data_IF_735650573007
#
_entry.id   IF_735650573007
#
_cell.length_a   1.000
_cell.length_b   1.000
_cell.length_c   1.000
_cell.angle_alpha   90.00
_cell.angle_beta   90.00
_cell.angle_gamma   90.00
#
_symmetry.space_group_name_H-M   'P 1'
#
loop_
_entity.id
_entity.type
_entity.pdbx_description
1 polymer ?
#
# COMPACT_ATOMS: atom_id res chain seq x y z
N UNK A 1 -32.61 6.97 -42.71
CA UNK A 1 -32.01 5.72 -42.68
C UNK A 1 -30.74 5.31 -42.05
N UNK A 2 -30.62 4.65 -40.56
CA UNK A 2 -31.25 4.42 -39.59
C UNK A 2 -30.61 4.07 -38.26
N UNK A 3 -31.05 4.63 -37.58
CA UNK A 3 -30.73 3.85 -35.63
C UNK A 3 -29.68 2.93 -34.99
N UNK A 4 -29.15 3.75 -34.37
CA UNK A 4 -29.09 3.46 -32.88
C UNK A 4 -28.96 1.89 -32.22
N UNK A 5 -27.51 1.84 -31.30
CA UNK A 5 -27.85 1.27 -30.27
C UNK A 5 -27.37 0.75 -29.54
N UNK A 6 -26.75 0.77 -28.57
CA UNK A 6 -25.78 -0.02 -26.93
C UNK A 6 -26.57 -1.37 -26.43
N UNK A 7 -25.63 -1.92 -26.47
CA UNK A 7 -26.01 -3.02 -25.20
C UNK A 7 -24.91 -3.90 -24.87
N UNK A 8 -24.47 -3.43 -23.82
CA UNK A 8 -22.93 -4.36 -22.73
C UNK A 8 -23.51 -5.74 -22.63
N UNK A 9 -22.60 -6.40 -22.83
CA UNK A 9 -22.48 -7.97 -21.97
C UNK A 9 -21.18 -8.33 -21.65
N UNK A 10 -20.87 -8.58 -20.23
CA UNK A 10 -19.51 -8.89 -19.61
C UNK A 10 -20.20 -10.34 -20.01
N UNK A 11 -18.97 -11.70 -20.66
CA UNK A 11 -18.29 -12.71 -20.23
C UNK A 11 -17.20 -13.14 -20.35
N UNK A 12 -16.91 -13.95 -18.99
CA UNK A 12 -15.62 -13.99 -18.64
C UNK A 12 -14.72 -15.28 -19.37
N UNK A 13 -13.99 -14.85 -19.83
CA UNK A 13 -13.02 -16.18 -20.55
C UNK A 13 -11.50 -16.96 -19.87
N UNK A 14 -11.05 -17.98 -19.63
CA UNK A 14 -10.52 -18.71 -18.99
C UNK A 14 -9.57 -18.11 -18.65
N UNK A 15 -8.75 -18.86 -17.10
CA UNK A 15 -7.27 -19.01 -17.43
C UNK A 15 -6.71 -20.25 -18.27
N UNK A 16 -5.60 -19.84 -18.49
CA UNK A 16 -4.70 -20.62 -19.79
C UNK A 16 -3.75 -21.26 -18.85
N UNK A 17 -4.11 -22.97 -18.07
CA UNK A 17 -3.00 -23.97 -17.69
C UNK A 17 -1.71 -23.85 -18.68
N UNK A 18 -0.80 -23.14 -19.21
CA UNK A 18 0.19 -23.50 -19.21
C UNK A 18 1.46 -24.27 -18.45
N UNK A 19 1.62 -25.70 -19.01
CA UNK A 19 2.49 -26.51 -18.54
C UNK A 19 3.38 -26.47 -19.45
N UNK A 20 4.56 -25.46 -18.34
CA UNK A 20 6.09 -25.99 -18.79
C UNK A 20 6.68 -26.80 -17.70
N UNK A 21 7.67 -27.66 -18.28
CA UNK A 21 8.00 -28.98 -17.39
C UNK A 21 9.36 -27.86 -17.27
N UNK A 22 10.16 -28.03 -15.82
CA UNK A 22 11.17 -27.77 -16.13
C UNK A 22 11.76 -28.18 -14.36
N UNK A 23 12.41 -29.22 -14.16
CA UNK A 23 12.41 -29.43 -13.21
C UNK A 23 13.62 -29.08 -12.23
N UNK A 24 12.86 -28.87 -10.89
CA UNK A 24 13.85 -28.29 -9.61
C UNK A 24 13.15 -29.94 -8.67
N UNK A 25 13.93 -30.67 -8.28
CA UNK A 25 14.40 -31.70 -7.31
C UNK A 25 14.78 -31.08 -6.13
N UNK A 26 13.58 -31.36 -5.01
CA UNK A 26 13.97 -30.70 -4.07
C UNK A 26 14.31 -31.99 -2.78
N UNK A 27 15.72 -32.36 -2.58
CA UNK A 27 16.10 -33.12 -1.51
C UNK A 27 14.59 -33.91 -0.80
N UNK A 28 14.19 -34.79 -1.71
CA UNK A 28 13.30 -35.90 -0.22
C UNK A 28 14.56 -36.47 0.36
N UNK A 29 14.14 -36.11 1.80
CA UNK A 29 14.39 -36.48 3.23
C UNK A 29 12.71 -38.06 3.05
N UNK A 30 13.44 -39.11 2.89
CA UNK A 30 12.43 -40.14 3.01
C UNK A 30 11.80 -40.40 4.30
N UNK A 31 10.48 -39.86 4.82
CA UNK A 31 9.64 -40.11 6.13
C UNK A 31 9.52 -41.58 5.89
N UNK A 32 10.27 -42.79 6.39
CA UNK A 32 9.86 -43.68 6.74
C UNK A 32 8.16 -43.69 7.45
N UNK A 33 7.20 -44.09 6.29
CA UNK A 33 6.12 -44.61 7.34
C UNK A 33 6.39 -45.65 8.21
N UNK A 34 6.66 -45.74 9.15
CA UNK A 34 6.42 -46.74 10.00
C UNK A 34 5.18 -47.48 10.30
N UNK A 35 4.71 -48.52 9.42
CA UNK A 35 3.24 -49.09 9.77
C UNK A 35 2.87 -49.52 11.52
N UNK A 36 2.15 -48.50 11.83
CA UNK A 36 1.84 -49.16 13.08
C UNK A 36 0.21 -49.95 13.33
N UNK A 37 0.17 -51.04 13.56
CA UNK A 37 -0.63 -51.65 14.24
C UNK A 37 -1.23 -50.84 15.94
N UNK A 38 -2.45 -50.60 15.30
CA UNK A 38 -3.15 -50.01 16.76
C UNK A 38 -3.65 -51.30 17.62
N UNK A 39 -3.64 -51.27 18.50
CA UNK A 39 -4.09 -51.98 19.66
C UNK A 39 -6.08 -52.24 19.36
N UNK A 40 -6.43 -53.47 19.41
CA UNK A 40 -7.34 -53.87 19.75
C UNK A 40 -8.09 -53.18 20.89
N UNK A 41 -9.11 -53.03 21.28
CA UNK A 41 -9.80 -52.47 22.52
C UNK A 41 -10.75 -54.17 22.87
N UNK A 42 -10.26 -54.65 23.78
CA UNK A 42 -11.47 -55.18 24.30
C UNK A 42 -12.28 -54.44 25.49
N UNK A 43 -13.90 -54.66 25.19
CA UNK A 43 -14.69 -53.54 25.84
C UNK A 43 -14.94 -54.48 26.91
N UNK A 44 -14.03 -54.35 28.62
CA UNK A 44 -14.21 -54.89 29.94
C UNK A 44 -14.87 -53.26 30.72
N UNK A 45 -16.52 -53.64 31.06
CA UNK A 45 -16.66 -52.55 32.31
C UNK A 45 -16.69 -53.01 33.29
N UNK A 46 -15.54 -51.97 34.44
CA UNK A 46 -15.80 -52.31 35.44
C UNK A 46 -15.35 -50.79 36.12
N UNK A 47 -15.73 -50.34 37.06
CA UNK A 47 -15.88 -49.08 37.61
C UNK A 47 -15.13 -48.99 38.60
N UNK A 48 -13.26 -48.27 37.87
CA UNK A 48 -12.27 -47.90 38.67
C UNK A 48 -11.81 -46.43 38.20
N UNK A 49 -11.77 -45.33 38.69
CA UNK A 49 -11.56 -44.10 38.19
C UNK A 49 -9.87 -44.18 37.43
N UNK A 50 -9.63 -44.99 36.34
CA UNK A 50 -8.32 -45.23 35.65
C UNK A 50 -8.31 -43.89 34.79
N UNK A 51 -7.60 -43.18 35.07
CA UNK A 51 -6.78 -42.09 34.76
C UNK A 51 -6.73 -42.03 33.29
N UNK A 52 -7.17 -42.60 31.78
CA UNK A 52 -7.07 -42.48 30.66
C UNK A 52 -6.01 -41.64 30.41
N UNK A 53 -4.55 -41.92 30.14
CA UNK A 53 -3.55 -41.44 29.80
C UNK A 53 -3.66 -40.36 28.00
N UNK A 54 -4.17 -38.88 28.90
CA UNK A 54 -4.59 -38.57 27.37
C UNK A 54 -3.15 -37.48 26.79
N UNK A 55 -2.32 -37.87 27.25
CA UNK A 55 -1.23 -37.11 26.48
C UNK A 55 0.12 -38.47 26.39
N UNK A 56 0.42 -38.00 25.05
CA UNK A 56 1.63 -39.22 24.33
C UNK A 56 2.62 -38.12 23.69
N UNK A 57 3.56 -38.52 24.63
CA UNK A 57 4.97 -37.93 23.40
C UNK A 57 5.46 -38.22 22.32
N UNK A 58 5.08 -37.05 21.43
CA UNK A 58 5.68 -37.17 19.69
C UNK A 58 7.14 -36.41 19.02
N UNK A 59 7.89 -36.95 19.48
CA UNK A 59 9.59 -36.20 19.10
C UNK A 59 9.65 -35.03 20.51
N UNK A 60 9.35 -35.80 21.14
CA UNK A 60 9.44 -35.09 22.74
C UNK A 60 8.34 -33.68 23.34
N UNK A 61 7.67 -33.92 22.02
CA UNK A 61 6.70 -32.28 22.38
C UNK A 61 5.25 -33.90 23.28
N UNK A 62 4.28 -33.19 23.96
CA UNK A 62 3.86 -33.27 24.21
C UNK A 62 2.13 -33.11 23.37
N UNK A 63 1.38 -34.33 22.94
CA UNK A 63 0.51 -33.91 22.32
C UNK A 63 -0.63 -35.02 22.92
N UNK A 64 -1.84 -34.47 22.60
CA UNK A 64 -3.44 -34.63 23.69
C UNK A 64 -3.98 -35.44 22.19
N UNK A 65 -4.43 -36.68 23.34
CA UNK A 65 -5.05 -37.56 22.69
C UNK A 65 -6.64 -37.46 22.94
N UNK A 66 -7.24 -37.20 22.02
CA UNK A 66 -8.72 -37.40 22.69
C UNK A 66 -9.63 -38.13 21.61
N UNK A 67 -10.67 -38.89 21.98
CA UNK A 67 -11.77 -39.43 21.21
C UNK A 67 -12.40 -38.37 20.08
N UNK A 68 -13.05 -39.15 19.47
CA UNK A 68 -13.76 -38.20 19.07
C UNK A 68 -15.18 -38.26 19.61
N UNK A 69 -16.34 -38.66 20.42
CA UNK A 69 -16.84 -38.37 20.98
C UNK A 69 -16.51 -37.29 22.17
N UNK A 70 -15.56 -37.17 22.88
CA UNK A 70 -15.00 -36.40 23.56
C UNK A 70 -14.26 -34.91 23.41
N UNK A 71 -13.81 -34.99 21.72
CA UNK A 71 -14.05 -33.85 20.46
C UNK A 71 -15.49 -33.27 20.55
N UNK A 72 -16.50 -34.09 20.24
CA UNK A 72 -17.81 -33.70 20.00
C UNK A 72 -18.26 -32.68 21.39
N UNK A 73 -18.20 -33.12 22.65
CA UNK A 73 -18.66 -33.02 24.17
C UNK A 73 -18.02 -31.16 23.89
N UNK A 74 -16.30 -31.45 23.78
CA UNK A 74 -15.59 -30.59 24.01
C UNK A 74 -15.84 -28.89 23.16
N UNK A 75 -16.44 -29.36 21.73
CA UNK A 75 -17.02 -28.38 21.10
C UNK A 75 -15.65 -27.81 20.35
N UNK A 76 -14.86 -28.85 20.19
CA UNK A 76 -13.52 -28.73 19.31
C UNK A 76 -13.81 -28.62 18.04
N UNK A 77 -13.63 -27.23 16.93
CA UNK A 77 -13.49 -27.00 15.86
C UNK A 77 -12.48 -27.11 15.07
N UNK A 78 -12.26 -27.46 13.80
CA UNK A 78 -11.17 -27.61 13.16
C UNK A 78 -11.06 -27.15 11.99
N UNK A 79 -9.90 -26.38 11.38
CA UNK A 79 -10.42 -25.28 10.09
C UNK A 79 -8.92 -25.92 9.55
N UNK A 80 -9.28 -26.17 8.43
CA UNK A 80 -7.94 -26.62 7.28
C UNK A 80 -7.46 -25.42 6.61
N UNK A 81 -5.87 -24.79 7.02
CA UNK A 81 -5.05 -23.57 7.12
C UNK A 81 -5.35 -23.39 5.29
N UNK A 82 -5.56 -21.83 4.96
CA UNK A 82 -5.23 -21.91 3.56
C UNK A 82 -4.00 -20.89 3.03
N UNK A 83 -3.53 -21.45 1.82
CA UNK A 83 -2.51 -20.47 1.89
C UNK A 83 -3.30 -18.97 1.73
N UNK A 84 -1.83 -18.17 2.33
CA UNK A 84 -2.22 -16.56 2.45
C UNK A 84 -0.67 -16.21 1.80
N UNK A 85 -0.96 -14.80 1.06
CA UNK A 85 0.51 -14.42 0.89
C UNK A 85 0.81 -13.03 1.60
N UNK A 86 1.73 -12.93 2.14
CA UNK A 86 2.50 -11.56 2.81
C UNK A 86 3.05 -10.68 1.79
N UNK A 87 3.04 -9.61 1.99
CA UNK A 87 3.54 -8.45 1.21
C UNK A 87 4.19 -7.78 2.19
N UNK A 88 5.79 -7.74 2.33
CA UNK A 88 5.99 -6.81 3.48
C UNK A 88 5.84 -5.53 3.43
N UNK A 89 5.40 -4.91 4.18
CA UNK A 89 5.39 -3.17 3.93
C UNK A 89 5.82 -2.38 5.04
N UNK A 90 6.49 -1.03 5.06
CA UNK A 90 6.60 -0.33 6.12
C UNK A 90 5.73 1.18 6.23
N UNK A 91 5.85 1.62 7.77
CA UNK A 91 5.31 3.08 7.68
C UNK A 91 5.73 4.18 7.79
N UNK A 92 5.41 5.30 6.66
CA UNK A 92 5.61 6.31 6.92
C UNK A 92 4.85 7.56 7.25
N UNK A 93 5.14 8.84 7.35
CA UNK A 93 4.40 9.54 7.41
C UNK A 93 4.16 10.57 6.67
N UNK A 94 2.30 10.92 6.50
CA UNK A 94 2.69 11.56 5.18
C UNK A 94 1.21 13.15 6.29
N UNK A 95 1.62 13.68 5.71
CA UNK A 95 0.87 15.14 5.50
C UNK A 95 -0.21 15.77 4.13
N UNK A 96 -1.34 16.05 4.56
CA UNK A 96 -1.70 17.00 3.44
C UNK A 96 -1.58 18.37 3.42
N UNK A 97 -0.94 18.72 1.80
CA UNK A 97 -0.10 19.68 1.50
C UNK A 97 -1.21 20.93 1.27
N UNK A 98 -1.41 22.42 1.85
CA UNK A 98 -1.58 23.32 0.64
C UNK A 98 -1.41 23.80 -0.28
N UNK A 99 -2.35 23.51 -1.59
CA UNK A 99 -1.65 24.01 -2.50
C UNK A 99 -1.59 25.49 -3.06
N UNK A 100 -1.97 26.31 -2.00
CA UNK A 100 -2.20 27.86 -2.53
C UNK A 100 -0.99 28.25 -2.96
N UNK A 101 0.52 27.90 -2.39
CA UNK A 101 1.72 28.47 -2.92
C UNK A 101 1.17 28.30 -3.97
N UNK A 102 0.94 26.91 -4.72
CA UNK A 102 1.48 26.78 -6.16
C UNK A 102 -0.14 27.86 -7.35
N UNK A 103 -1.09 27.92 -6.83
CA UNK A 103 -2.51 28.42 -7.68
C UNK A 103 -1.86 30.06 -7.41
N UNK A 104 -1.27 30.44 -6.79
CA UNK A 104 -0.67 31.85 -6.44
C UNK A 104 0.32 31.79 -7.95
N UNK A 105 1.40 30.66 -8.00
CA UNK A 105 1.82 30.74 -9.41
C UNK A 105 1.54 30.87 -10.82
N UNK A 106 0.49 29.58 -10.59
CA UNK A 106 -0.35 29.54 -11.92
C UNK A 106 -1.40 30.99 -12.41
N UNK A 107 -1.91 31.44 -11.19
CA UNK A 107 -2.18 33.08 -11.42
C UNK A 107 -1.71 33.66 -11.95
N UNK A 108 -0.14 34.12 -11.63
CA UNK A 108 1.15 34.74 -11.75
C UNK A 108 1.43 34.26 -13.66
N UNK A 109 1.65 33.03 -13.75
CA UNK A 109 1.55 32.66 -15.21
C UNK A 109 0.66 32.89 -16.36
N UNK A 110 -0.85 33.02 -15.57
CA UNK A 110 -1.22 33.29 -16.53
C UNK A 110 -1.66 34.74 -17.01
N UNK A 111 -0.80 35.45 -16.07
CA UNK A 111 -1.16 37.00 -16.24
C UNK A 111 -0.06 37.51 -17.30
N UNK A 112 1.00 36.59 -17.00
CA UNK A 112 2.27 36.76 -17.84
C UNK A 112 1.91 36.39 -19.21
N UNK A 113 1.25 34.98 -19.34
CA UNK A 113 1.00 34.78 -20.63
C UNK A 113 -0.30 35.92 -21.25
N UNK A 114 -1.10 36.57 -20.77
CA UNK A 114 -1.46 37.43 -21.45
C UNK A 114 -1.03 38.52 -21.38
N UNK A 115 -0.04 39.04 -20.79
CA UNK A 115 1.35 40.11 -20.94
C UNK A 115 2.02 39.72 -22.63
N UNK A 116 2.15 38.58 -22.52
CA UNK A 116 2.75 38.05 -23.48
C UNK A 116 1.53 38.62 -24.97
N UNK A 117 0.76 37.97 -24.71
CA UNK A 117 0.01 38.22 -26.26
C UNK A 117 -0.74 39.57 -26.29
N UNK A 118 -0.64 40.67 -25.08
CA UNK A 118 -0.97 42.37 -25.23
C UNK A 118 0.83 42.52 -25.92
N UNK A 119 1.85 42.08 -25.37
CA UNK A 119 3.14 42.80 -25.89
C UNK A 119 3.24 42.18 -27.63
N UNK A 120 3.05 41.13 -28.00
CA UNK A 120 2.55 40.79 -28.74
C UNK A 120 1.77 41.59 -30.19
N UNK A 121 0.62 41.93 -29.67
CA UNK A 121 0.03 42.47 -30.68
C UNK A 121 0.69 44.07 -31.07
N UNK A 122 0.49 44.59 -29.49
CA UNK A 122 1.52 46.40 -29.80
C UNK A 122 2.95 46.07 -30.87
N UNK A 123 3.42 44.73 -30.51
CA UNK A 123 4.60 44.80 -31.24
C UNK A 123 4.27 44.83 -33.12
N UNK A 124 3.17 44.07 -33.22
CA UNK A 124 2.84 43.82 -34.72
C UNK A 124 2.29 45.26 -35.26
N UNK A 125 1.34 46.02 -34.06
CA UNK A 125 1.04 47.28 -34.74
C UNK A 125 1.85 48.14 -34.88
N UNK A 126 2.66 48.32 -34.19
CA UNK A 126 4.05 48.84 -34.16
C UNK A 126 5.00 48.75 -35.40
N UNK A 127 5.15 47.52 -35.72
CA UNK A 127 6.36 47.35 -37.14
C UNK A 127 5.34 47.69 -37.99
N UNK A 128 4.03 47.66 -38.47
CA UNK A 128 2.94 47.70 -39.82
C UNK A 128 3.22 49.50 -39.55
N UNK A 129 3.31 50.09 -38.45
CA UNK A 129 3.54 51.80 -38.29
C UNK A 129 4.82 52.26 -39.05
N UNK A 130 5.64 51.56 -38.46
CA UNK A 130 6.95 51.52 -38.63
C UNK A 130 7.20 51.55 -40.54
N UNK A 131 6.33 50.21 -40.97
CA UNK A 131 6.30 50.12 -42.17
C UNK A 131 5.84 51.02 -43.17
N UNK A 132 4.47 51.67 -43.14
CA UNK A 132 3.71 52.34 -43.17
C UNK A 132 4.90 54.13 -43.51
N UNK A 133 5.07 54.35 -42.52
CA UNK A 133 6.27 55.50 -42.51
C UNK A 133 7.06 55.28 -43.26
N UNK A 134 8.05 54.63 -43.14
CA UNK A 134 8.95 54.42 -44.18
C UNK A 134 8.26 54.44 -45.63
N UNK A 135 7.38 53.92 -46.04
CA UNK A 135 6.80 54.22 -47.59
C UNK A 135 6.43 55.37 -48.08
N UNK A 136 6.12 56.47 -47.37
CA UNK A 136 5.78 57.24 -47.36
C UNK A 136 7.15 58.70 -46.74
N UNK A 137 8.37 58.43 -46.94
CA UNK A 137 9.45 58.62 -46.43
C UNK A 137 9.55 60.16 -47.02
N UNK A 138 9.44 60.50 -48.35
CA UNK A 138 9.05 61.44 -49.40
C UNK A 138 8.34 63.05 -48.79
N UNK A 139 7.58 62.76 -48.07
CA UNK A 139 6.17 63.36 -47.44
C UNK A 139 6.01 64.10 -46.01
N UNK A 140 6.72 63.00 -45.19
CA UNK A 140 6.66 62.83 -43.75
C UNK A 140 8.29 63.49 -43.03
N UNK A 141 8.04 64.47 -41.64
CA UNK A 141 9.33 64.76 -41.17
C UNK A 141 10.04 62.89 -40.57
N UNK A 142 11.17 63.41 -40.85
CA UNK A 142 12.20 62.23 -39.81
C UNK A 142 12.04 61.52 -38.48
N UNK A 143 11.69 63.09 -37.98
CA UNK A 143 10.83 62.76 -36.30
C UNK A 143 9.96 62.06 -36.43
N UNK A 144 9.13 61.61 -37.12
CA UNK A 144 7.85 60.78 -37.38
C UNK A 144 8.20 59.29 -37.29
N UNK A 145 9.02 58.99 -38.08
CA UNK A 145 9.38 57.91 -38.53
C UNK A 145 10.76 57.66 -37.11
N UNK A 146 11.37 57.96 -37.02
CA UNK A 146 12.36 58.18 -35.61
C UNK A 146 11.51 57.59 -34.06
N UNK A 147 10.40 58.13 -33.97
CA UNK A 147 9.30 58.06 -32.99
C UNK A 147 8.32 57.03 -32.89
N UNK A 148 7.78 56.40 -34.42
CA UNK A 148 7.51 55.28 -34.31
C UNK A 148 8.41 54.01 -34.49
N UNK A 149 10.00 54.26 -34.43
CA UNK A 149 10.93 53.11 -34.07
C UNK A 149 11.41 53.32 -33.31
N UNK A 150 11.00 54.45 -31.87
CA UNK A 150 11.05 54.22 -30.58
C UNK A 150 10.13 53.04 -29.86
N UNK A 151 9.23 53.63 -30.73
CA UNK A 151 7.74 52.78 -29.95
C UNK A 151 7.84 51.18 -30.26
N UNK A 152 8.10 50.84 -31.34
CA UNK A 152 8.64 49.49 -31.80
C UNK A 152 9.71 49.17 -31.39
N UNK A 153 10.78 49.79 -30.43
CA UNK A 153 11.88 48.96 -29.88
C UNK A 153 11.18 48.94 -28.06
N UNK A 154 10.70 49.78 -27.83
CA UNK A 154 9.98 49.66 -26.43
C UNK A 154 9.14 48.44 -26.72
N UNK A 155 8.35 48.20 -27.45
CA UNK A 155 7.07 46.81 -27.44
C UNK A 155 8.40 45.49 -27.48
N UNK A 156 8.85 45.70 -28.53
CA UNK A 156 10.20 44.42 -28.38
C UNK A 156 10.54 44.56 -27.25
N UNK A 157 11.32 45.59 -26.50
CA UNK A 157 11.50 45.09 -25.25
C UNK A 157 10.53 44.36 -24.33
N UNK A 158 9.38 44.98 -24.31
CA UNK A 158 8.14 44.80 -23.37
C UNK A 158 7.80 43.21 -23.68
N UNK A 159 7.77 42.59 -24.80
CA UNK A 159 7.81 41.40 -25.09
C UNK A 159 9.14 40.19 -24.57
N UNK A 160 10.46 40.95 -25.15
CA UNK A 160 11.62 40.37 -24.34
C UNK A 160 10.89 39.81 -22.94
N UNK A 161 11.11 41.70 -21.69
CA UNK A 161 10.63 41.23 -20.44
C UNK A 161 9.67 40.09 -19.88
N UNK A 162 8.72 40.43 -20.92
CA UNK A 162 7.49 39.18 -20.25
C UNK A 162 7.64 37.70 -20.60
N UNK A 163 8.93 37.36 -21.41
CA UNK A 163 9.24 35.97 -21.92
C UNK A 163 9.97 35.67 -20.83
N UNK A 164 11.18 36.86 -20.35
CA UNK A 164 11.79 36.21 -19.29
C UNK A 164 11.29 35.78 -18.12
N UNK A 165 9.76 36.59 -18.00
CA UNK A 165 9.30 36.61 -16.58
C UNK A 165 8.48 35.12 -16.79
N UNK A 166 8.10 34.99 -17.52
CA UNK A 166 7.08 33.55 -17.94
C UNK A 166 7.91 32.21 -17.55
N UNK A 167 9.47 32.79 -18.27
CA UNK A 167 10.29 31.77 -17.32
C UNK A 167 10.79 31.48 -16.56
N UNK A 168 11.11 32.41 -15.56
CA UNK A 168 11.17 32.81 -14.11
C UNK A 168 10.29 31.90 -13.25
N UNK A 169 8.88 32.64 -13.93
CA UNK A 169 7.77 31.70 -13.05
C UNK A 169 7.76 30.15 -13.23
N UNK A 170 8.02 29.75 -13.92
CA UNK A 170 7.92 28.53 -14.52
C UNK A 170 9.88 27.77 -13.84
N UNK A 171 10.72 28.08 -13.68
CA UNK A 171 11.37 27.49 -12.71
C UNK A 171 11.58 27.55 -11.30
N UNK A 172 10.26 28.69 -10.67
CA UNK A 172 9.77 28.87 -9.47
C UNK A 172 8.97 27.20 -9.36
N UNK A 173 8.23 27.66 -10.11
CA UNK A 173 7.44 26.36 -9.89
C UNK A 173 8.37 24.93 -9.83
N UNK A 174 9.51 24.86 -11.13
CA UNK A 174 10.10 23.07 -11.46
C UNK A 174 10.73 22.75 -10.03
N UNK A 175 11.80 24.47 -9.30
CA UNK A 175 12.10 24.20 -8.26
C UNK A 175 11.25 24.67 -6.97
N UNK A 176 10.37 24.31 -7.15
CA UNK A 176 9.45 24.45 -5.40
C UNK A 176 8.69 23.17 -5.51
N UNK A 177 8.18 22.86 -7.04
CA UNK A 177 7.22 21.17 -6.93
C UNK A 177 7.43 20.12 -7.64
N UNK A 178 8.55 20.54 -8.11
CA UNK A 178 9.27 19.52 -9.25
C UNK A 178 8.23 19.19 -10.32
N UNK A 179 8.69 18.49 -11.58
CA UNK A 179 8.40 18.34 -13.05
C UNK A 179 6.95 18.13 -12.88
N UNK A 180 6.53 17.21 -12.12
CA UNK A 180 5.26 16.72 -12.45
C UNK A 180 3.68 17.22 -12.44
N UNK A 181 4.18 18.11 -10.80
CA UNK A 181 3.36 19.54 -10.50
C UNK A 181 3.15 20.69 -10.90
N UNK A 182 4.57 20.91 -11.39
CA UNK A 182 4.76 21.79 -12.94
C UNK A 182 3.85 21.24 -13.64
N UNK A 183 3.74 20.47 -14.69
CA UNK A 183 2.81 20.29 -15.62
C UNK A 183 1.74 20.14 -15.08
N UNK A 184 0.96 19.96 -14.32
CA UNK A 184 -0.33 20.02 -14.06
C UNK A 184 -0.75 20.93 -13.64
N UNK A 185 0.02 22.02 -13.03
CA UNK A 185 -0.37 23.42 -12.66
C UNK A 185 -0.54 24.78 -13.87
N UNK A 186 0.42 24.19 -14.85
CA UNK A 186 0.69 25.17 -15.79
C UNK A 186 0.50 24.40 -17.18
N UNK A 187 0.05 22.82 -17.15
CA UNK A 187 -0.70 22.62 -18.34
C UNK A 187 -2.37 23.45 -18.71
N UNK A 188 -2.47 23.24 -19.85
CA UNK A 188 -3.91 24.05 -20.27
C UNK A 188 -5.01 22.79 -20.44
N UNK A 189 -4.35 21.07 -19.97
CA UNK A 189 -5.71 20.45 -19.45
C UNK A 189 -5.31 20.55 -18.14
N UNK A 190 -6.14 20.60 -17.18
CA UNK A 190 -6.62 20.97 -15.84
C UNK A 190 -7.22 19.63 -14.98
N UNK A 191 -7.27 18.62 -15.32
CA UNK A 191 -8.42 17.18 -15.32
C UNK A 191 -7.76 16.94 -13.67
N UNK A 192 -6.66 17.08 -13.21
CA UNK A 192 -6.17 16.62 -12.15
C UNK A 192 -6.02 18.05 -11.01
N UNK A 193 -5.74 18.56 -11.29
CA UNK A 193 -5.89 20.08 -10.73
C UNK A 193 -7.58 20.66 -10.55
N UNK A 194 -8.24 20.31 -11.52
CA UNK A 194 -9.84 20.43 -11.46
C UNK A 194 -9.78 20.11 -10.05
N UNK A 195 -9.54 18.09 -9.93
CA UNK A 195 -9.98 17.82 -8.95
C UNK A 195 -9.66 18.18 -7.31
N UNK A 196 -8.19 18.86 -7.58
CA UNK A 196 -7.80 19.49 -5.98
C UNK A 196 -8.24 20.65 -5.70
N UNK A 197 -8.86 21.31 -6.48
CA UNK A 197 -9.53 22.86 -7.09
C UNK A 197 -11.30 22.44 -6.14
N UNK A 198 -11.96 21.37 -6.50
CA UNK A 198 -13.08 20.75 -6.01
C UNK A 198 -13.03 20.00 -4.94
N UNK A 199 -11.68 20.10 -4.24
CA UNK A 199 -11.65 19.13 -3.39
C UNK A 199 -12.05 17.67 -3.09
N UNK A 200 -12.42 17.13 -4.47
CA UNK A 200 -11.45 15.71 -4.92
C UNK A 200 -10.87 15.01 -4.50
N UNK A 201 -10.12 15.46 -4.55
CA UNK A 201 -8.42 15.08 -4.51
C UNK A 201 -8.01 15.95 -3.77
N UNK A 202 -6.75 15.08 -2.66
CA UNK A 202 -5.58 16.27 -2.08
C UNK A 202 -4.67 15.57 -2.79
N UNK A 203 -3.34 16.67 -1.83
CA UNK A 203 -2.38 16.47 -2.46
C UNK A 203 -1.38 16.44 -1.13
N UNK A 204 -0.52 14.57 -0.97
CA UNK A 204 0.21 14.71 0.28
C UNK A 204 1.54 14.48 0.40
N UNK A 205 2.31 15.38 0.96
CA UNK A 205 3.46 15.18 0.92
C UNK A 205 3.68 13.56 2.17
N UNK A 206 4.24 12.75 1.34
CA UNK A 206 4.53 11.52 2.40
C UNK A 206 6.06 11.46 2.69
N UNK A 207 6.91 11.64 3.14
CA UNK A 207 7.96 11.42 3.88
C UNK A 207 8.43 9.99 4.86
N UNK A 208 9.38 9.96 3.81
CA UNK A 208 9.87 8.02 4.29
C UNK A 208 10.95 8.35 5.62
N UNK A 209 10.80 7.22 6.06
CA UNK A 209 11.90 6.85 7.42
C UNK A 209 13.21 6.62 7.17
N UNK A 210 14.07 7.15 7.54
CA UNK A 210 15.73 7.11 6.99
C UNK A 210 16.62 5.71 6.64
N UNK A 211 15.83 4.87 7.48
CA UNK A 211 15.88 3.15 6.83
C UNK A 211 15.28 2.29 6.07
N UNK A 212 14.37 3.63 5.18
CA UNK A 212 13.88 2.81 3.67
C UNK A 212 13.75 3.79 3.01
N UNK A 213 14.24 3.53 1.65
CA UNK A 213 13.90 3.78 0.15
C UNK A 213 12.49 3.97 -0.83
N UNK A 214 11.85 4.58 -1.12
CA UNK A 214 10.65 3.93 -2.23
C UNK A 214 11.26 3.40 -3.08
N UNK A 215 10.74 1.84 -2.97
CA UNK A 215 10.89 0.90 -4.19
C UNK A 215 10.41 1.48 -5.59
N UNK A 216 10.84 1.08 -6.64
CA UNK A 216 11.19 1.85 -7.82
C UNK A 216 9.76 1.81 -8.46
N UNK A 217 8.81 0.08 -8.40
CA UNK A 217 7.58 -0.27 -8.84
C UNK A 217 6.35 0.20 -7.81
N UNK A 218 6.92 1.38 -6.66
CA UNK A 218 5.65 1.99 -5.97
C UNK A 218 4.95 2.49 -6.82
N UNK A 219 3.92 2.47 -6.85
CA UNK A 219 2.53 3.43 -7.93
C UNK A 219 1.62 3.52 -6.60
N UNK A 220 1.19 3.33 -5.52
CA UNK A 220 0.28 3.57 -4.74
C UNK A 220 1.10 3.10 -3.13
N UNK A 221 -0.16 3.20 -2.48
CA UNK A 221 0.06 3.92 -1.09
C UNK A 221 -1.20 3.17 -0.20
N UNK A 222 -1.06 3.19 1.16
CA UNK A 222 -2.61 2.84 1.91
C UNK A 222 -2.85 4.19 2.96
N UNK A 223 -3.63 4.63 3.24
CA UNK A 223 -3.26 5.95 4.28
C UNK A 223 -4.25 5.29 5.01
N UNK A 224 -3.86 5.69 6.29
CA UNK A 224 -4.63 5.04 7.61
C UNK A 224 -5.31 6.62 8.51
N UNK A 225 -6.23 6.68 9.21
CA UNK A 225 -6.29 7.61 10.26
C UNK A 225 -6.07 7.81 11.55
N UNK A 226 -5.31 8.14 12.09
CA UNK A 226 -5.12 8.44 13.54
C UNK A 226 -4.83 7.10 14.33
N UNK A 227 -4.05 6.11 14.08
CA UNK A 227 -4.15 4.72 14.38
C UNK A 227 -5.10 3.59 14.00
N UNK A 228 -5.89 3.80 13.63
CA UNK A 228 -6.95 2.95 12.86
C UNK A 228 -6.49 2.38 12.07
N UNK A 229 -6.61 0.77 11.56
CA UNK A 229 -6.20 0.09 10.95
C UNK A 229 -7.31 -0.04 9.82
N UNK A 230 -8.71 0.07 10.21
CA UNK A 230 -9.58 0.01 9.57
C UNK A 230 -9.87 0.90 8.49
N UNK A 231 -11.05 0.46 6.92
CA UNK A 231 -10.85 1.48 5.79
C UNK A 231 -9.76 2.14 5.41
N UNK A 232 -8.72 1.67 4.88
CA UNK A 232 -7.59 2.46 4.24
C UNK A 232 -8.11 3.55 3.30
N UNK A 233 -7.57 4.22 3.20
CA UNK A 233 -7.69 5.23 1.43
C UNK A 233 -6.70 5.22 0.66
N UNK A 234 -7.12 4.46 -0.66
CA UNK A 234 -5.54 4.17 -1.17
C UNK A 234 -4.75 5.54 -2.08
N UNK A 235 -4.08 6.02 -2.11
CA UNK A 235 -3.31 7.08 -2.16
C UNK A 235 -2.50 6.57 -3.85
N UNK A 236 -2.25 7.42 -5.00
CA UNK A 236 -1.55 7.52 -5.74
C UNK A 236 -0.05 8.33 -5.94
N UNK A 237 0.93 7.78 -6.14
CA UNK A 237 2.11 8.45 -6.57
C UNK A 237 1.92 9.64 -7.81
N UNK A 238 2.95 10.45 -7.01
CA UNK A 238 2.26 11.49 -8.05
C UNK A 238 3.94 12.09 -8.73
N UNK A 239 5.11 11.69 -7.43
CA UNK A 239 6.37 11.89 -8.31
C UNK A 239 7.53 12.43 -7.00
N UNK A 240 8.53 11.96 -6.96
CA UNK A 240 9.85 12.31 -5.59
C UNK A 240 9.32 14.53 -5.49
N UNK A 241 9.48 14.58 -4.40
CA UNK A 241 9.34 16.26 -3.76
C UNK A 241 10.74 16.40 -3.59
N UNK A 242 10.56 17.55 -4.20
CA UNK A 242 11.75 18.37 -3.91
C UNK A 242 12.32 19.49 -2.44
N UNK A 243 10.72 19.05 -1.49
CA UNK A 243 10.39 19.29 -0.53
C UNK A 243 10.33 18.73 0.81
N UNK A 244 11.43 18.90 1.76
CA UNK A 244 11.35 18.20 3.20
C UNK A 244 10.29 18.64 3.58
N UNK A 245 9.85 17.46 4.85
CA UNK A 245 9.02 17.89 5.79
C UNK A 245 10.06 18.87 7.26
N UNK A 246 9.10 19.52 7.59
CA UNK A 246 10.02 20.33 8.66
C UNK A 246 10.52 19.68 9.68
N UNK A 247 9.54 18.87 9.87
CA UNK A 247 9.46 17.67 11.38
C UNK A 247 10.06 16.30 11.52
N UNK A 248 9.84 15.58 9.78
CA UNK A 248 10.22 14.56 9.90
C UNK A 248 11.37 14.29 8.90
N UNK A 249 12.16 13.91 9.15
CA UNK A 249 13.74 13.61 8.36
C UNK A 249 13.32 12.19 7.25
N UNK A 250 13.76 12.79 6.07
CA UNK A 250 13.69 11.64 4.61
C UNK A 250 13.63 12.23 3.69
N UNK A 251 13.67 10.89 2.87
CA UNK A 251 13.26 11.42 1.56
C UNK A 251 11.64 11.62 1.49
N UNK A 252 10.96 12.50 0.44
CA UNK A 252 9.88 12.74 0.46
C UNK A 252 9.02 12.72 -0.69
N UNK A 253 8.40 12.17 -1.08
CA UNK A 253 7.15 12.29 -2.27
C UNK A 253 5.67 12.62 -2.34
N UNK A 254 5.56 13.16 -3.15
CA UNK A 254 3.81 13.61 -3.37
C UNK A 254 2.88 12.42 -3.65
N UNK A 255 2.39 12.08 -3.25
CA UNK A 255 0.88 11.51 -3.55
C UNK A 255 -0.40 12.14 -3.68
N UNK A 256 -1.53 11.58 -4.62
CA UNK A 256 -2.83 12.21 -4.83
C UNK A 256 -3.69 11.25 -3.58
N UNK A 257 -4.55 11.84 -3.25
CA UNK A 257 -5.69 10.17 -2.61
C UNK A 257 -6.87 11.13 -2.73
N UNK A 258 -7.99 10.64 -3.13
CA UNK A 258 -9.65 11.21 -2.83
C UNK A 258 -9.73 11.82 -1.23
N UNK A 259 -10.20 13.11 -1.11
CA UNK A 259 -10.31 13.60 -0.15
C UNK A 259 -11.24 13.02 1.38
N UNK A 260 -11.31 12.15 1.12
CA UNK A 260 -12.21 11.31 1.51
C UNK A 260 -11.97 11.67 3.31
N UNK A 261 -12.50 12.68 4.30
CA UNK A 261 -12.39 13.55 5.49
C UNK A 261 -10.98 13.82 5.43
N UNK A 262 -9.72 13.82 4.51
CA UNK A 262 -8.93 14.58 4.72
C UNK A 262 -9.09 16.25 4.54
N UNK A 263 -7.88 16.38 5.37
CA UNK A 263 -8.49 18.26 5.61
C UNK A 263 -7.09 18.94 5.34
N UNK A 264 -6.56 19.97 4.42
CA UNK A 264 -5.59 20.21 4.82
C UNK A 264 -4.76 20.55 5.79
N UNK A 265 -2.96 20.11 6.01
CA UNK A 265 -2.51 19.92 7.13
C UNK A 265 -2.73 18.96 7.94
N UNK A 266 -3.80 18.00 7.82
CA UNK A 266 -3.73 16.60 8.80
C UNK A 266 -2.37 16.26 8.41
N UNK A 267 -2.04 14.84 9.49
CA UNK A 267 -0.95 14.15 9.41
C UNK A 267 -1.98 12.72 9.16
N UNK A 268 -1.38 11.98 8.42
CA UNK A 268 -1.75 10.90 8.10
C UNK A 268 -0.56 9.47 7.89
N UNK A 269 -1.03 8.28 8.74
CA UNK A 269 0.06 7.12 8.69
C UNK A 269 -0.39 6.21 7.42
N UNK A 270 0.98 6.34 6.81
CA UNK A 270 1.20 5.85 5.41
C UNK A 270 1.67 4.26 5.21
N UNK A 271 1.04 3.76 4.73
CA UNK A 271 2.19 1.82 4.47
C UNK A 271 2.07 1.62 3.29
N UNK A 272 3.44 1.66 2.67
CA UNK A 272 4.45 1.38 1.70
C UNK A 272 4.80 0.32 1.35
N UNK A 273 5.07 -0.73 0.39
CA UNK A 273 5.53 -1.81 -0.15
C UNK A 273 6.56 -1.74 0.59
N UNK A 274 7.61 -2.37 0.84
CA UNK A 274 9.10 -2.59 1.17
C UNK A 274 10.09 -2.74 0.10
N UNK A 275 9.02 -3.35 -1.16
CA UNK A 275 10.02 -4.26 -1.98
C UNK A 275 10.22 -5.27 -2.04
N UNK A 276 10.26 -6.19 -0.91
CA UNK A 276 10.98 -7.37 -0.41
C UNK A 276 9.74 -8.46 -1.83
N UNK A 277 10.37 -9.43 -1.78
CA UNK A 277 9.51 -10.64 -2.31
C UNK A 277 8.11 -10.72 -1.43
N UNK A 278 7.13 -11.45 -2.11
CA UNK A 278 6.02 -11.84 -1.24
C UNK A 278 6.48 -13.20 -0.84
N UNK A 279 6.02 -13.12 0.48
CA UNK A 279 6.17 -14.61 0.73
C UNK A 279 4.82 -15.28 0.86
N UNK A 280 4.86 -17.00 0.18
CA UNK A 280 3.46 -17.23 1.06
C UNK A 280 3.72 -18.47 2.04
N UNK A 281 2.48 -18.35 3.00
CA UNK A 281 2.40 -18.88 4.02
C UNK A 281 1.04 -18.92 4.53
N UNK A 282 0.77 -19.34 5.96
CA UNK A 282 -0.69 -19.18 6.38
C UNK A 282 -1.22 -17.80 7.62
N UNK A 283 -2.36 -17.34 7.50
CA UNK A 283 -2.50 -16.82 8.54
C UNK A 283 -3.52 -17.77 10.19
N UNK A 284 -2.24 -17.28 10.97
CA UNK A 284 -3.26 -18.09 12.47
C UNK A 284 -3.83 -17.11 12.63
N UNK A 285 -5.80 -17.52 12.89
CA UNK A 285 -6.27 -16.25 13.87
C UNK A 285 -6.18 -15.96 15.51
N UNK A 286 -6.57 -14.77 15.34
CA UNK A 286 -6.02 -14.52 17.02
C UNK A 286 -6.73 -15.78 17.82
N UNK A 287 -8.04 -15.67 17.37
CA UNK A 287 -8.88 -16.50 18.69
C UNK A 287 -8.45 -17.62 18.80
N UNK A 288 -7.60 -18.39 17.84
CA UNK A 288 -7.04 -19.62 17.89
C UNK A 288 -5.61 -19.72 18.98
N UNK A 289 -5.02 -18.59 19.03
CA UNK A 289 -3.58 -18.68 19.89
C UNK A 289 -3.95 -18.86 21.45
N UNK A 290 -3.03 -19.57 21.65
CA UNK A 290 -3.29 -19.61 23.43
C UNK A 290 -1.53 -19.31 23.86
N UNK A 291 -1.36 -17.85 24.84
CA UNK A 291 -0.38 -17.93 25.44
C UNK A 291 -0.04 -18.93 26.69
N UNK A 292 1.34 -18.84 26.66
CA UNK A 292 1.72 -19.92 27.34
C UNK A 292 3.72 -20.01 27.39
N UNK A 293 4.09 -19.89 28.80
CA UNK A 293 5.57 -19.75 29.08
C UNK A 293 6.29 -18.83 28.44
N UNK A 294 5.00 -17.70 28.16
CA UNK A 294 5.62 -16.22 27.65
C UNK A 294 6.11 -16.22 25.62
N UNK A 295 5.22 -17.67 25.19
CA UNK A 295 4.68 -17.63 24.30
C UNK A 295 3.80 -18.40 23.06
N UNK A 296 3.44 -17.29 22.13
CA UNK A 296 2.44 -17.66 21.40
C UNK A 296 2.21 -19.42 20.86
N UNK A 297 0.95 -20.11 21.22
CA UNK A 297 1.07 -21.25 20.68
C UNK A 297 -0.33 -21.81 20.10
N UNK A 298 -0.19 -22.18 19.21
CA UNK A 298 -2.11 -22.84 18.32
C UNK A 298 -1.78 -24.51 18.53
N UNK A 299 -2.80 -25.14 18.50
CA UNK A 299 -3.05 -26.71 18.34
C UNK A 299 -3.66 -27.13 16.65
N UNK A 300 -2.44 -27.95 16.52
CA UNK A 300 -2.96 -28.49 15.03
C UNK A 300 -3.44 -30.11 15.56
N UNK A 301 -4.38 -30.47 14.81
CA UNK A 301 -4.44 -32.07 14.45
C UNK A 301 -3.77 -32.66 13.75
N UNK A 302 -2.69 -33.48 13.71
CA UNK A 302 -2.02 -34.70 13.70
C UNK A 302 -2.44 -36.08 12.96
N UNK A 303 -3.83 -36.33 13.85
CA UNK A 303 -4.24 -37.82 13.33
C UNK A 303 -5.63 -37.23 13.74
N UNK A 304 -6.44 -37.99 13.34
CA UNK A 304 -8.16 -38.05 14.03
C UNK A 304 -7.91 -37.51 15.36
N UNK A 305 -7.39 -38.64 16.26
CA UNK A 305 -7.44 -37.85 17.68
C UNK A 305 -6.32 -37.61 18.61
N UNK A 306 -5.75 -37.19 17.38
CA UNK A 306 -4.17 -36.54 18.43
C UNK A 306 -3.79 -34.93 18.17
N UNK A 307 -3.97 -34.47 18.36
CA UNK A 307 -3.47 -32.76 18.85
C UNK A 307 -2.16 -32.71 19.58
N UNK A 308 -1.18 -31.76 18.62
CA UNK A 308 -0.24 -31.33 18.84
C UNK A 308 -0.12 -29.53 18.81
N UNK A 309 0.72 -28.98 20.00
CA UNK A 309 0.56 -27.56 19.81
C UNK A 309 2.05 -27.35 19.29
N UNK A 310 1.86 -26.36 18.53
CA UNK A 310 2.56 -25.67 17.81
C UNK A 310 3.05 -23.97 18.12
N UNK A 311 4.37 -23.99 18.05
CA UNK A 311 4.81 -22.31 18.63
C UNK A 311 4.44 -21.18 17.57
N UNK A 312 3.41 -20.31 17.59
CA UNK A 312 3.33 -19.36 16.84
C UNK A 312 4.06 -18.37 16.97
N UNK A 313 4.98 -18.03 15.55
CA UNK A 313 5.62 -16.67 15.49
C UNK A 313 4.87 -15.28 15.88
N UNK A 314 5.20 -14.03 16.15
CA UNK A 314 4.76 -13.16 16.72
C UNK A 314 5.25 -12.03 15.92
N UNK A 315 5.97 -11.80 15.06
CA UNK A 315 6.67 -11.10 14.34
C UNK A 315 6.10 -10.20 13.24
N UNK A 316 4.77 -10.74 12.92
CA UNK A 316 4.07 -10.59 11.45
C UNK A 316 2.82 -10.96 12.00
N UNK A 317 2.54 -9.68 12.55
CA UNK A 317 0.86 -9.13 13.16
C UNK A 317 0.11 -8.30 12.01
N UNK A 318 -1.16 -8.76 12.29
CA UNK A 318 -2.24 -8.50 10.86
C UNK A 318 -3.30 -8.16 12.28
N UNK A 319 -4.51 -7.49 11.41
CA UNK A 319 -5.60 -6.97 11.92
C UNK A 319 -6.44 -8.44 12.49
N UNK A 320 -6.20 -9.66 11.61
CA UNK A 320 -6.73 -10.86 11.93
C UNK A 320 -6.06 -11.63 12.66
N UNK A 321 -5.14 -11.49 12.67
CA UNK A 321 -4.44 -12.36 13.65
C UNK A 321 -2.46 -12.90 13.12
N UNK A 322 -1.67 -13.82 13.13
CA UNK A 322 -0.15 -13.51 12.52
C UNK A 322 -0.23 -14.11 11.48
N UNK A 323 0.60 -13.87 10.66
CA UNK A 323 1.51 -14.54 8.91
C UNK A 323 2.53 -15.32 9.63
N UNK A 324 2.59 -16.84 9.05
CA UNK A 324 3.38 -17.32 9.64
C UNK A 324 3.58 -18.13 8.62
N UNK A 325 5.16 -18.32 7.75
CA UNK A 325 5.83 -18.98 6.80
C UNK A 325 6.50 -20.21 7.47
N UNK A 326 6.20 -20.35 8.28
CA UNK A 326 7.32 -21.64 9.04
C UNK A 326 6.69 -22.16 10.22
N UNK A 327 6.18 -23.52 10.37
CA UNK A 327 5.82 -24.16 11.00
C UNK A 327 4.61 -24.83 11.16
N UNK A 328 3.48 -24.08 10.33
CA UNK A 328 2.28 -24.35 9.20
C UNK A 328 2.70 -24.35 8.31
N UNK A 329 1.59 -25.53 7.03
CA UNK A 329 1.86 -25.53 5.98
C UNK A 329 -0.01 -25.50 5.83
N UNK A 330 0.04 -24.88 4.76
CA UNK A 330 -1.35 -24.49 3.91
C UNK A 330 -2.03 -26.08 4.13
N UNK A 331 -3.19 -26.69 4.73
CA UNK A 331 -3.53 -28.29 4.44
C UNK A 331 -3.67 -28.52 5.85
N UNK A 332 -3.01 -27.90 7.13
CA UNK A 332 -2.91 -28.07 8.23
C UNK A 332 -4.08 -28.25 8.52
N UNK A 333 -4.73 -28.78 9.76
CA UNK A 333 -5.94 -28.61 10.44
C UNK A 333 -5.81 -28.05 11.68
N UNK A 334 -6.02 -26.75 11.59
CA UNK A 334 -5.66 -25.77 12.95
C UNK A 334 -6.82 -26.10 13.79
N UNK A 335 -6.82 -26.47 15.16
CA UNK A 335 -7.81 -26.11 16.29
C UNK A 335 -8.39 -24.99 16.34
N UNK A 336 -9.76 -24.10 16.03
CA UNK A 336 -9.97 -22.79 15.84
C UNK A 336 -10.97 -22.70 17.24
N UNK A 337 -11.42 -23.84 17.45
CA UNK A 337 -11.93 -23.85 19.48
C UNK A 337 -11.71 -24.35 20.11
N UNK A 338 -11.71 -24.71 21.64
CA UNK A 338 -11.02 -25.69 22.60
C UNK A 338 -9.77 -25.65 22.49
N UNK A 339 -8.69 -25.13 22.17
CA UNK A 339 -7.74 -24.79 22.26
C UNK A 339 -7.16 -24.56 24.01
N UNK A 340 -7.58 -24.30 24.35
CA UNK A 340 -7.58 -24.00 25.86
C UNK A 340 -7.92 -24.87 26.54
N UNK A 341 -9.17 -26.23 26.42
CA UNK A 341 -9.25 -27.34 26.74
C UNK A 341 -8.22 -28.20 26.52
N UNK A 342 -7.63 -28.64 25.04
CA UNK A 342 -6.08 -29.32 24.97
C UNK A 342 -4.96 -28.83 25.53
N UNK A 343 -4.87 -27.18 26.11
CA UNK A 343 -3.77 -27.09 26.51
C UNK A 343 -3.95 -27.42 28.53
N UNK A 344 -5.34 -27.43 29.22
CA UNK A 344 -5.75 -28.23 30.13
C UNK A 344 -5.34 -29.49 30.11
N UNK A 345 -5.81 -30.12 29.37
CA UNK A 345 -5.70 -31.68 29.45
C UNK A 345 -3.97 -32.11 29.31
N UNK A 346 -3.01 -31.39 28.28
CA UNK A 346 -1.60 -31.34 29.05
C UNK A 346 -1.03 -31.08 30.03
N UNK A 347 -1.56 -30.19 30.71
CA UNK A 347 -0.95 -29.92 32.29
C UNK A 347 -1.67 -31.03 33.11
N UNK A 348 -2.49 -31.45 33.15
CA UNK A 348 -3.71 -32.28 33.99
C UNK A 348 -2.40 -33.60 34.39
N UNK A 349 -1.51 -33.64 33.24
CA UNK A 349 -0.23 -35.10 33.21
C UNK A 349 0.51 -34.41 33.83
N UNK A 350 1.22 -33.20 33.80
CA UNK A 350 2.25 -32.68 34.43
C UNK A 350 2.19 -32.90 36.59
N UNK A 351 1.09 -32.53 36.46
CA UNK A 351 1.08 -32.39 37.84
C UNK A 351 1.11 -33.84 38.73
N UNK A 352 0.48 -34.47 37.87
CA UNK A 352 0.87 -36.57 38.47
C UNK A 352 1.80 -37.03 38.81
N UNK A 353 2.99 -36.20 38.05
CA UNK A 353 4.43 -36.82 37.74
C UNK A 353 5.45 -36.06 39.01
N UNK A 354 4.65 -34.86 39.72
CA UNK A 354 5.51 -34.47 40.57
C UNK A 354 5.18 -34.96 42.36
N UNK A 355 4.70 -36.04 42.36
CA UNK A 355 4.05 -36.45 43.50
C UNK A 355 4.71 -37.82 44.12
N UNK A 356 5.41 -38.29 43.57
CA UNK A 356 6.16 -39.60 43.32
C UNK A 356 7.91 -39.40 44.10
N UNK A 357 7.99 -38.29 44.55
CA UNK A 357 9.49 -38.27 45.22
C UNK A 357 9.49 -38.11 46.81
#
# INVERSE_FOLDING_TARGET
>A
MNNRNIITLFAAVFLAVLTFGGGFVPALFPFEAASWVAPAFAQDNDDDDDDIQRVVLIDGVPAVLLSAETQAQSGIVIEKLKSTQYIPVFSAFGRVVDIQPLLMLRARYGEVKARIQIAQASLAAAKKDVDRLAKLHKDIPAKALQQAEATRKTHLAQLGGAKMALSSIRGEVLQGWGLALTEIALSDNADTLDNFLAGEEVLLLVTLPLTHALPPETTQALLFKGGSKSDPISASLISPARRTDPVVQGETYYFRAPARHLRLGMGVDVQLSDGKPVTAGVLIPRETVVWYAGKAWAYVQIDDALFLRRAVTTERETPEGWFVDEGFAPGDHLVITGAQMLLSEEFRWQIQGDDDD
#
